data_IF_335234214785
#
_entry.id   IF_335234214785
#
_cell.length_a   1.000
_cell.length_b   1.000
_cell.length_c   1.000
_cell.angle_alpha   90.00
_cell.angle_beta   90.00
_cell.angle_gamma   90.00
#
_symmetry.space_group_name_H-M   'P 1'
#
loop_
_entity.id
_entity.type
_entity.pdbx_description
1 polymer ?
#
# COMPACT_ATOMS: atom_id res chain seq x y z
N UNK A 1 2.77 -18.51 9.78
CA UNK A 1 2.73 -17.10 9.64
C UNK A 1 3.31 -16.22 11.04
N UNK A 2 3.14 -16.56 11.74
CA UNK A 2 3.64 -16.14 13.23
C UNK A 2 4.82 -16.14 13.57
N UNK A 3 5.91 -16.67 12.36
CA UNK A 3 7.08 -16.20 12.64
C UNK A 3 8.28 -15.44 12.06
N UNK A 4 7.25 -14.35 10.82
CA UNK A 4 7.54 -13.48 9.89
C UNK A 4 6.92 -12.93 10.18
N UNK A 5 7.30 -11.15 10.71
CA UNK A 5 7.19 -9.82 10.78
C UNK A 5 7.37 -9.33 9.03
N UNK A 6 5.38 -9.12 8.42
CA UNK A 6 5.65 -8.26 7.97
C UNK A 6 5.60 -6.53 7.92
N UNK A 7 5.22 -6.26 8.69
CA UNK A 7 5.19 -4.80 9.24
C UNK A 7 6.31 -4.11 8.83
N UNK A 8 7.68 -4.14 8.96
CA UNK A 8 8.78 -3.41 8.34
C UNK A 8 8.90 -2.85 7.18
N UNK A 9 8.17 -4.40 6.38
CA UNK A 9 8.57 -4.17 4.97
C UNK A 9 7.79 -3.32 4.68
N UNK A 10 6.67 -3.88 4.94
CA UNK A 10 5.35 -2.95 4.54
C UNK A 10 5.78 -1.08 4.41
N UNK A 11 5.73 -0.97 6.18
CA UNK A 11 5.95 0.37 6.35
C UNK A 11 6.96 1.26 5.59
N UNK A 12 8.57 0.91 5.46
CA UNK A 12 9.76 1.33 5.06
C UNK A 12 10.42 0.84 4.15
N UNK A 13 10.42 -0.39 3.20
CA UNK A 13 10.68 -0.65 2.15
C UNK A 13 10.59 -1.17 1.41
N UNK A 14 8.88 -1.18 0.90
CA UNK A 14 8.36 -1.24 -0.05
C UNK A 14 7.54 0.52 -0.13
N UNK A 15 7.65 0.65 -1.58
CA UNK A 15 7.33 1.68 -2.27
C UNK A 15 5.01 1.36 -2.42
N UNK A 16 4.77 2.33 -1.41
CA UNK A 16 3.22 2.44 -1.05
C UNK A 16 2.45 2.65 -2.61
N UNK A 17 2.81 3.47 -3.01
CA UNK A 17 2.70 3.96 -4.80
C UNK A 17 1.87 2.34 -5.48
N UNK A 18 3.11 0.94 -5.45
CA UNK A 18 3.55 -0.82 -5.89
C UNK A 18 1.95 -0.76 -5.54
N UNK A 19 1.39 -1.17 -4.01
CA UNK A 19 -0.07 -1.55 -3.49
C UNK A 19 -1.10 -0.68 -3.78
N UNK A 20 -0.91 0.83 -4.19
CA UNK A 20 -1.96 1.59 -4.38
C UNK A 20 -2.77 1.62 -5.64
N UNK A 21 -1.79 1.64 -6.63
CA UNK A 21 -2.02 1.02 -8.02
C UNK A 21 -2.68 -0.44 -8.06
N UNK A 22 -2.08 -0.96 -7.37
CA UNK A 22 -2.74 -2.88 -7.44
C UNK A 22 -3.80 -2.93 -7.09
N UNK A 23 -4.35 -1.78 -5.98
CA UNK A 23 -5.76 -1.87 -5.08
C UNK A 23 -6.85 -1.23 -6.06
N UNK A 24 -6.23 -0.29 -7.09
CA UNK A 24 -6.97 0.53 -8.01
C UNK A 24 -7.42 -0.56 -9.03
N UNK A 25 -6.42 -1.16 -9.66
CA UNK A 25 -6.47 -2.19 -10.77
C UNK A 25 -7.21 -3.23 -10.70
N UNK A 26 -7.94 -3.31 -9.30
CA UNK A 26 -8.50 -4.80 -8.84
C UNK A 26 -9.29 -4.85 -7.92
N UNK A 27 -9.59 -3.11 -7.84
CA UNK A 27 -10.89 -3.07 -7.09
C UNK A 27 -10.94 -3.56 -5.60
N UNK A 28 -9.58 -3.45 -4.89
CA UNK A 28 -9.69 -3.93 -3.56
C UNK A 28 -9.83 -2.38 -2.60
N UNK A 29 -10.54 -2.64 -1.80
CA UNK A 29 -10.56 -1.51 -0.96
C UNK A 29 -9.21 -1.40 -0.32
N UNK A 30 -9.42 -0.11 -0.26
CA UNK A 30 -7.28 0.45 0.12
C UNK A 30 -7.35 -0.03 1.98
N UNK A 31 -7.94 0.45 2.88
CA UNK A 31 -8.36 -0.03 4.06
C UNK A 31 -7.68 -1.19 4.11
N UNK A 32 -7.98 -2.46 3.46
CA UNK A 32 -7.23 -3.43 3.89
C UNK A 32 -6.33 -3.82 3.87
N UNK A 33 -5.92 -2.92 3.47
CA UNK A 33 -4.09 -3.05 3.03
C UNK A 33 -3.55 -2.04 4.11
N UNK A 34 -3.75 -0.60 4.22
CA UNK A 34 -3.38 0.17 5.07
C UNK A 34 -4.48 0.57 5.93
N UNK A 35 -4.14 0.65 7.33
CA UNK A 35 -4.74 1.24 8.75
C UNK A 35 -5.01 2.66 8.39
N UNK A 36 -5.58 3.03 9.58
CA UNK A 36 -5.99 5.02 9.15
C UNK A 36 -4.78 5.70 9.36
N UNK A 37 -3.58 5.27 10.31
CA UNK A 37 -2.25 5.73 10.43
C UNK A 37 -1.43 5.64 8.83
N UNK A 38 -1.19 4.93 8.50
CA UNK A 38 -0.50 4.56 7.16
C UNK A 38 -1.21 4.89 5.86
N UNK A 39 -2.34 5.06 5.97
CA UNK A 39 -3.09 5.70 4.79
C UNK A 39 -2.61 7.40 4.60
N UNK A 40 -2.47 7.71 6.06
CA UNK A 40 -2.43 9.20 6.66
C UNK A 40 -0.85 9.69 6.15
N UNK A 41 0.11 8.32 6.96
CA UNK A 41 1.29 8.40 6.11
C UNK A 41 1.76 8.71 5.04
N UNK A 42 1.15 7.54 3.94
CA UNK A 42 1.10 7.60 2.31
C UNK A 42 0.05 8.55 1.61
N UNK A 43 -0.72 9.00 2.07
CA UNK A 43 -1.49 10.41 1.23
C UNK A 43 -0.76 10.70 -0.09
N UNK A 44 0.49 11.25 0.07
CA UNK A 44 1.02 11.09 -1.27
C UNK A 44 0.84 10.13 -2.44
N UNK A 45 0.60 9.02 -2.21
CA UNK A 45 0.55 7.78 -2.84
C UNK A 45 -0.50 7.38 -3.26
N UNK A 46 -1.61 8.07 -2.99
CA UNK A 46 -3.33 7.94 -3.22
C UNK A 46 -3.65 8.04 -4.92
N UNK A 47 -2.69 9.48 -5.14
CA UNK A 47 -2.88 9.53 -6.54
C UNK A 47 -3.03 8.75 -7.60
N UNK A 48 -2.08 7.79 -7.50
CA UNK A 48 -1.53 6.87 -8.45
C UNK A 48 -2.04 6.24 -9.65
N UNK A 49 -1.76 6.34 -11.00
CA UNK A 49 -2.34 5.80 -11.76
C UNK A 49 -2.78 4.19 -11.37
N UNK A 50 -3.43 2.99 -12.08
CA UNK A 50 -3.50 1.92 -11.81
C UNK A 50 -2.54 1.01 -12.94
N UNK A 51 -2.07 1.78 -13.52
CA UNK A 51 -1.25 1.07 -14.20
C UNK A 51 0.95 1.40 -13.92
N UNK A 52 0.67 2.49 -12.59
CA UNK A 52 2.33 2.35 -12.15
C UNK A 52 2.91 1.46 -12.26
N UNK A 53 4.06 1.40 -12.51
CA UNK A 53 5.41 0.53 -12.41
C UNK A 53 6.19 1.30 -11.78
N UNK A 54 6.95 0.86 -10.93
CA UNK A 54 8.23 1.25 -10.20
C UNK A 54 9.40 0.60 -10.85
#
# INVERSE_FOLDING_TARGET
>A
LKTVALGTSKINYLDPRISVAWCKRHEVPIEKIFNKSLLAKFAWSMDVEPDYRF
#
